data_IF_414923633453
#
_entry.id   IF_414923633453
#
_cell.length_a   1.000
_cell.length_b   1.000
_cell.length_c   1.000
_cell.angle_alpha   90.00
_cell.angle_beta   90.00
_cell.angle_gamma   90.00
#
_symmetry.space_group_name_H-M   'P 1'
#
loop_
_entity.id
_entity.type
_entity.pdbx_description
1 polymer ?
#
# COMPACT_ATOMS: atom_id res chain seq x y z
N UNK A 1 -21.83 -8.74 -28.51
CA UNK A 1 -20.79 -8.13 -28.64
C UNK A 1 -19.89 -8.28 -30.31
N UNK A 2 -20.06 -6.60 -30.40
CA UNK A 2 -19.57 -6.42 -32.17
C UNK A 2 -17.85 -6.74 -32.08
N UNK A 3 -17.58 -7.03 -33.30
CA UNK A 3 -15.87 -7.34 -32.99
C UNK A 3 -15.54 -6.11 -33.17
N UNK A 4 -16.12 -5.03 -33.52
CA UNK A 4 -15.11 -3.21 -33.24
C UNK A 4 -14.83 -3.34 -31.85
N UNK A 5 -15.13 -4.06 -30.74
CA UNK A 5 -15.28 -3.92 -29.33
C UNK A 5 -13.96 -4.77 -29.18
N UNK A 6 -14.10 -6.57 -29.67
CA UNK A 6 -12.48 -6.88 -29.68
C UNK A 6 -11.47 -6.33 -30.10
N UNK A 7 -11.66 -5.62 -31.44
CA UNK A 7 -10.30 -4.74 -31.96
C UNK A 7 -9.73 -3.50 -31.24
N UNK A 8 -10.96 -2.98 -30.22
CA UNK A 8 -10.46 -1.86 -29.65
C UNK A 8 -9.83 -3.04 -28.15
N UNK A 9 -10.28 -3.63 -27.59
CA UNK A 9 -9.58 -4.50 -26.27
C UNK A 9 -7.94 -5.09 -27.09
N UNK A 10 -8.00 -5.47 -27.94
CA UNK A 10 -6.45 -5.94 -28.85
C UNK A 10 -5.21 -4.46 -28.97
N UNK A 11 -5.83 -3.55 -28.59
CA UNK A 11 -5.07 -2.37 -28.84
C UNK A 11 -4.15 -1.92 -27.51
N UNK A 12 -4.96 -2.45 -26.18
CA UNK A 12 -4.65 -1.96 -25.11
C UNK A 12 -4.03 -2.64 -23.95
N UNK A 13 -3.88 -4.14 -24.01
CA UNK A 13 -3.19 -5.42 -23.68
C UNK A 13 -2.50 -5.98 -24.31
N UNK A 14 -1.59 -5.52 -24.69
CA UNK A 14 0.06 -6.55 -25.28
C UNK A 14 0.47 -7.36 -23.59
N UNK A 15 -0.50 -8.79 -23.49
CA UNK A 15 -0.08 -9.63 -22.30
C UNK A 15 1.17 -10.33 -22.71
N UNK A 16 2.18 -9.68 -23.40
CA UNK A 16 3.49 -10.70 -23.11
C UNK A 16 3.95 -10.84 -21.67
N UNK A 17 3.27 -11.02 -20.20
CA UNK A 17 3.36 -11.64 -19.63
C UNK A 17 2.71 -12.96 -19.47
N UNK A 18 3.26 -14.14 -19.38
CA UNK A 18 2.93 -15.13 -19.36
C UNK A 18 2.78 -15.64 -17.70
N UNK A 19 1.69 -14.84 -17.66
CA UNK A 19 0.69 -15.36 -16.17
C UNK A 19 0.32 -16.73 -16.03
N UNK A 20 1.00 -17.61 -15.49
CA UNK A 20 0.52 -18.91 -14.89
C UNK A 20 -0.52 -19.00 -14.18
N UNK A 21 -1.41 -18.65 -14.64
CA UNK A 21 -2.41 -18.35 -13.57
C UNK A 21 -3.46 -19.52 -13.59
N UNK A 22 -3.52 -20.17 -11.91
CA UNK A 22 -4.75 -20.92 -11.71
C UNK A 22 -5.84 -20.85 -12.27
N UNK A 23 -6.72 -21.86 -11.73
CA UNK A 23 -8.10 -22.11 -12.73
C UNK A 23 -9.22 -21.27 -12.02
N UNK A 24 -9.17 -21.02 -10.61
CA UNK A 24 -9.80 -20.64 -9.65
C UNK A 24 -10.66 -19.64 -10.04
N UNK A 25 -10.05 -18.82 -10.71
CA UNK A 25 -9.93 -17.19 -11.42
C UNK A 25 -11.09 -16.84 -12.57
N UNK A 26 -12.09 -18.16 -12.56
CA UNK A 26 -12.98 -17.83 -13.43
C UNK A 26 -14.17 -16.67 -13.06
N UNK A 27 -14.21 -15.90 -12.86
CA UNK A 27 -15.25 -15.03 -12.10
C UNK A 27 -15.11 -13.57 -11.88
N UNK A 28 -13.43 -13.72 -13.18
CA UNK A 28 -13.28 -11.86 -12.91
C UNK A 28 -13.89 -10.82 -13.94
N UNK A 29 -14.79 -9.77 -13.07
CA UNK A 29 -14.73 -8.68 -13.99
C UNK A 29 -13.71 -8.07 -14.98
N UNK A 30 -13.93 -7.84 -16.12
CA UNK A 30 -12.52 -7.90 -16.79
C UNK A 30 -12.97 -6.21 -16.86
N UNK A 31 -14.07 -6.13 -16.51
CA UNK A 31 -14.15 -4.44 -16.66
C UNK A 31 -13.14 -3.54 -15.41
N UNK A 32 -13.28 -4.43 -13.95
CA UNK A 32 -12.04 -3.65 -12.80
C UNK A 32 -11.09 -3.14 -13.11
N UNK A 33 -10.03 -3.94 -14.25
CA UNK A 33 -8.82 -4.01 -14.17
C UNK A 33 -8.46 -2.47 -15.53
N UNK A 34 -10.17 -2.09 -16.58
CA UNK A 34 -9.52 -1.17 -17.17
C UNK A 34 -9.63 -0.14 -16.81
N UNK A 35 -8.67 0.75 -17.14
CA UNK A 35 -7.96 2.15 -16.81
C UNK A 35 -8.21 2.63 -18.32
N UNK A 36 -9.92 3.94 -18.16
CA UNK A 36 -10.01 4.62 -18.99
C UNK A 36 -9.21 5.55 -19.79
N UNK A 37 -8.95 5.84 -20.77
CA UNK A 37 -8.36 7.00 -21.61
C UNK A 37 -8.07 8.62 -20.89
N UNK A 38 -9.41 8.41 -20.23
CA UNK A 38 -9.78 9.84 -19.27
C UNK A 38 -8.59 9.76 -17.62
N UNK A 39 -8.85 8.32 -17.39
CA UNK A 39 -8.10 8.56 -16.39
C UNK A 39 -6.58 8.39 -16.40
N UNK A 40 -6.57 7.58 -17.46
CA UNK A 40 -4.75 7.79 -18.13
C UNK A 40 -4.31 9.03 -18.57
N UNK A 41 -5.19 9.69 -19.17
CA UNK A 41 -4.80 11.31 -19.14
C UNK A 41 -4.67 12.27 -17.80
N UNK A 42 -5.41 12.04 -17.25
CA UNK A 42 -5.41 13.14 -15.58
C UNK A 42 -3.86 12.35 -15.38
N UNK A 43 -3.74 11.20 -15.51
CA UNK A 43 -2.89 11.07 -13.99
C UNK A 43 -1.44 11.06 -14.94
N UNK A 44 -1.57 10.92 -16.25
CA UNK A 44 -0.27 11.73 -17.02
C UNK A 44 0.08 13.35 -17.00
N UNK A 45 -1.17 13.88 -16.77
CA UNK A 45 -0.86 15.13 -16.83
C UNK A 45 -0.02 15.78 -15.14
N UNK A 46 -0.98 15.03 -14.31
CA UNK A 46 0.11 14.99 -13.00
C UNK A 46 1.35 14.09 -13.04
N UNK A 47 1.57 13.12 -13.75
CA UNK A 47 2.97 12.70 -13.31
C UNK A 47 3.46 11.99 -15.09
N UNK A 48 3.48 13.09 -15.21
CA UNK A 48 4.48 13.09 -16.97
C UNK A 48 5.72 11.65 -17.41
N UNK A 49 6.06 11.29 -16.57
CA UNK A 49 7.17 10.14 -16.58
C UNK A 49 5.96 8.79 -16.21
N UNK A 50 5.24 8.68 -16.18
CA UNK A 50 4.10 7.65 -15.58
C UNK A 50 3.84 7.38 -13.76
N UNK A 51 3.37 6.51 -13.76
CA UNK A 51 2.74 6.12 -12.32
C UNK A 51 2.60 4.62 -12.36
N UNK A 52 3.04 4.31 -10.66
CA UNK A 52 3.28 3.17 -10.53
C UNK A 52 2.08 2.73 -9.21
N UNK A 53 0.78 2.22 -9.62
CA UNK A 53 -0.27 1.54 -7.82
C UNK A 53 0.47 0.52 -7.39
N UNK A 54 0.75 -0.18 -6.52
CA UNK A 54 0.64 -1.44 -6.17
C UNK A 54 0.03 -1.85 -4.84
N UNK A 55 -0.26 -3.15 -4.86
CA UNK A 55 -0.66 -3.81 -3.28
C UNK A 55 -0.25 -4.89 -3.28
N UNK A 56 0.10 -4.96 -1.71
CA UNK A 56 0.76 -6.39 -1.00
C UNK A 56 -0.63 -7.26 -0.07
N UNK A 57 -0.55 -8.55 -0.48
CA UNK A 57 -0.77 -9.22 0.24
C UNK A 57 0.36 -10.28 1.86
N UNK A 58 -0.20 -10.16 3.09
CA UNK A 58 0.65 -10.37 4.18
C UNK A 58 0.41 -11.26 4.99
N UNK A 59 1.02 -11.98 5.56
CA UNK A 59 0.78 -12.69 6.81
C UNK A 59 0.15 -11.98 7.95
N UNK A 60 0.12 -10.67 8.04
CA UNK A 60 -0.19 -9.69 9.04
C UNK A 60 -0.08 -8.10 8.60
N UNK A 61 -0.06 -7.47 9.42
CA UNK A 61 0.30 -5.79 9.45
C UNK A 61 1.84 -5.09 9.68
N UNK A 62 2.44 -6.15 10.63
CA UNK A 62 4.03 -5.76 11.30
C UNK A 62 5.01 -6.06 10.14
N UNK A 63 5.62 -5.53 9.31
CA UNK A 63 6.75 -5.64 8.37
C UNK A 63 7.97 -5.83 9.09
N UNK A 64 8.06 -6.06 10.94
CA UNK A 64 9.11 -6.40 11.31
C UNK A 64 9.36 -8.04 11.71
N UNK A 65 7.69 -8.99 11.29
CA UNK A 65 7.92 -9.88 11.84
C UNK A 65 6.53 -10.67 11.17
N UNK A 66 6.07 -10.26 10.54
CA UNK A 66 4.93 -10.89 9.21
C UNK A 66 5.67 -10.91 7.86
N UNK A 67 5.39 -11.63 6.63
CA UNK A 67 5.90 -11.63 5.67
C UNK A 67 4.94 -11.23 4.33
N UNK A 68 5.32 -10.70 3.22
CA UNK A 68 4.83 -10.86 1.98
C UNK A 68 4.17 -12.23 1.51
N UNK A 69 3.08 -12.40 0.86
CA UNK A 69 2.86 -13.15 -0.12
C UNK A 69 2.24 -13.15 -1.00
N UNK A 70 2.10 -11.88 -1.41
CA UNK A 70 1.90 -11.09 -2.65
C UNK A 70 2.05 -10.19 -3.36
N UNK A 71 2.94 -9.91 -4.06
CA UNK A 71 3.18 -8.88 -5.07
C UNK A 71 2.04 -8.39 -5.99
N UNK A 72 1.40 -7.28 -6.15
CA UNK A 72 1.17 -6.96 -7.71
C UNK A 72 1.35 -5.27 -7.76
N UNK A 73 0.95 -4.82 -9.12
CA UNK A 73 1.51 -3.63 -9.56
C UNK A 73 0.66 -3.04 -10.67
N UNK A 74 0.45 -2.22 -11.03
CA UNK A 74 -0.52 -1.80 -12.34
C UNK A 74 0.30 -0.52 -12.54
N UNK A 75 1.03 -0.33 -13.61
CA UNK A 75 1.87 1.09 -14.14
C UNK A 75 1.32 1.52 -15.15
N UNK A 76 0.95 2.76 -15.41
CA UNK A 76 1.44 3.81 -16.56
C UNK A 76 2.55 4.10 -17.13
N UNK A 77 2.85 4.34 -18.27
CA UNK A 77 4.35 4.40 -18.58
C UNK A 77 3.78 5.73 -19.36
N UNK A 78 5.25 6.43 -19.70
CA UNK A 78 5.03 8.01 -20.42
C UNK A 78 4.05 8.28 -21.16
N UNK A 79 3.91 6.66 -22.06
CA UNK A 79 3.48 6.69 -23.36
C UNK A 79 1.89 6.91 -22.83
N UNK A 80 1.46 6.35 -22.17
CA UNK A 80 0.26 5.66 -22.13
C UNK A 80 -0.25 4.05 -21.96
N UNK A 81 0.61 3.25 -22.08
CA UNK A 81 0.51 2.06 -22.05
C UNK A 81 0.56 1.78 -20.29
N UNK A 82 -0.52 0.68 -20.33
CA UNK A 82 -0.84 0.10 -19.35
C UNK A 82 0.28 -0.89 -18.92
N UNK A 83 0.68 -1.51 -17.90
CA UNK A 83 1.60 -2.18 -17.85
C UNK A 83 1.07 -3.46 -16.57
N UNK A 84 1.43 -4.28 -16.18
CA UNK A 84 1.11 -5.00 -15.00
C UNK A 84 2.35 -6.15 -14.23
N UNK A 85 2.27 -5.83 -13.15
CA UNK A 85 3.27 -6.68 -12.54
C UNK A 85 2.65 -7.58 -11.35
N UNK A 86 3.03 -9.05 -11.48
CA UNK A 86 2.13 -10.07 -10.01
C UNK A 86 3.20 -11.36 -9.73
N UNK A 87 3.54 -11.44 -8.54
CA UNK A 87 4.27 -12.36 -8.04
C UNK A 87 3.59 -12.91 -6.69
N UNK A 88 3.30 -14.31 -6.54
CA UNK A 88 3.35 -14.75 -5.65
C UNK A 88 4.81 -14.94 -4.61
N UNK A 89 4.29 -15.47 -3.63
CA UNK A 89 5.77 -15.22 -2.48
C UNK A 89 5.62 -16.07 -2.04
N UNK A 90 6.24 -17.03 -1.23
CA UNK A 90 6.70 -18.28 -0.33
C UNK A 90 7.12 -17.17 0.98
N UNK A 91 6.15 -17.57 1.60
CA UNK A 91 6.70 -16.40 3.47
C UNK A 91 7.60 -17.56 4.14
N UNK A 92 7.74 -18.46 3.71
CA UNK A 92 8.31 -19.99 4.65
C UNK A 92 8.14 -19.69 5.99
N UNK A 93 7.07 -19.73 6.07
CA UNK A 93 5.75 -19.63 7.60
C UNK A 93 4.50 -19.92 6.97
N UNK A 94 4.16 -21.06 8.15
CA UNK A 94 2.23 -21.37 7.96
C UNK A 94 1.64 -19.67 7.87
N UNK A 95 0.68 -19.72 7.05
CA UNK A 95 -0.28 -18.25 6.82
C UNK A 95 -1.05 -18.91 8.14
N UNK A 96 -1.53 -17.55 8.86
CA UNK A 96 -2.54 -17.47 9.99
C UNK A 96 -3.72 -17.53 9.04
N UNK A 97 -4.60 -18.36 9.65
CA UNK A 97 -6.22 -18.64 9.14
C UNK A 97 -6.96 -17.10 9.63
N UNK A 98 -6.86 -16.64 10.21
CA UNK A 98 -7.47 -15.23 10.09
C UNK A 98 -6.87 -14.35 9.42
N UNK A 99 -6.02 -14.36 8.26
CA UNK A 99 -5.31 -13.74 7.04
C UNK A 99 -5.84 -14.49 5.76
N UNK A 100 -5.74 -15.38 5.87
CA UNK A 100 -6.67 -16.24 4.78
C UNK A 100 -8.09 -16.01 4.41
N UNK A 101 -8.56 -15.39 5.39
CA UNK A 101 -10.63 -14.87 5.05
C UNK A 101 -10.15 -13.77 4.59
N UNK A 102 -9.25 -12.94 4.61
CA UNK A 102 -9.09 -11.65 3.70
C UNK A 102 -8.23 -12.24 2.30
N UNK A 103 -7.53 -12.54 2.01
CA UNK A 103 -6.86 -12.58 0.95
C UNK A 103 -7.21 -14.00 -0.05
N UNK A 104 -7.28 -14.86 0.89
CA UNK A 104 -7.86 -16.05 0.27
C UNK A 104 -6.46 -17.03 -0.23
N UNK A 105 -5.44 -16.97 -0.31
CA UNK A 105 -4.24 -17.28 -0.28
C UNK A 105 -4.46 -18.19 0.81
N UNK A 106 -3.89 -19.92 0.74
CA UNK A 106 -3.18 -21.06 1.29
C UNK A 106 -1.90 -21.13 1.10
N UNK A 107 -1.19 -22.06 1.94
CA UNK A 107 0.12 -22.63 2.23
C UNK A 107 0.22 -23.45 1.00
N UNK A 108 -0.92 -24.19 -0.01
CA UNK A 108 -0.44 -25.05 -1.01
C UNK A 108 -0.24 -24.16 -2.13
N UNK A 109 -0.73 -22.62 -2.02
CA UNK A 109 -0.60 -21.96 -3.54
C UNK A 109 0.76 -21.33 -3.49
N UNK A 110 1.50 -21.67 -2.15
CA UNK A 110 2.90 -20.51 -1.88
C UNK A 110 3.80 -21.17 -2.14
N UNK A 111 3.30 -22.93 -1.76
CA UNK A 111 4.54 -23.77 -1.92
C UNK A 111 5.40 -23.37 -2.99
N UNK A 112 5.39 -23.54 -4.01
CA UNK A 112 6.69 -23.89 -5.57
C UNK A 112 6.85 -21.99 -5.52
N UNK A 113 6.01 -20.98 -4.61
CA UNK A 113 6.47 -19.61 -5.00
C UNK A 113 8.00 -19.54 -4.49
N UNK A 114 8.43 -18.67 -5.30
CA UNK A 114 9.60 -18.03 -5.04
C UNK A 114 9.88 -17.29 -3.99
N UNK A 115 10.47 -17.38 -2.94
CA UNK A 115 10.66 -16.09 -2.00
C UNK A 115 11.21 -14.85 -2.34
N UNK A 116 10.62 -14.23 -1.17
CA UNK A 116 10.35 -12.52 -1.10
C UNK A 116 12.04 -11.80 -2.07
N UNK A 117 12.98 -12.10 -2.00
CA UNK A 117 14.18 -11.98 -2.45
C UNK A 117 14.07 -11.76 -3.92
N UNK A 118 13.89 -12.82 -4.48
CA UNK A 118 13.06 -12.56 -5.94
C UNK A 118 12.62 -11.33 -6.50
N UNK A 119 10.67 -11.91 -5.96
CA UNK A 119 10.43 -11.36 -5.95
C UNK A 119 10.13 -9.39 -6.02
N UNK A 120 10.60 -9.13 -5.19
CA UNK A 120 10.90 -7.60 -4.37
C UNK A 120 12.31 -7.44 -5.41
N UNK A 121 12.91 -8.30 -6.31
CA UNK A 121 14.19 -7.55 -6.80
C UNK A 121 13.28 -7.05 -8.31
N UNK A 122 12.02 -8.12 -8.69
CA UNK A 122 11.91 -8.10 -10.31
C UNK A 122 11.02 -6.50 -9.85
N UNK A 123 10.44 -6.28 -8.67
CA UNK A 123 9.20 -5.51 -8.58
C UNK A 123 9.71 -3.91 -8.21
N UNK A 124 10.90 -4.15 -7.95
CA UNK A 124 11.70 -2.79 -7.77
C UNK A 124 12.19 -2.32 -9.46
N UNK A 125 12.58 -3.22 -10.15
CA UNK A 125 13.28 -2.97 -11.18
C UNK A 125 11.85 -2.80 -12.10
N UNK A 126 10.69 -3.33 -12.30
CA UNK A 126 9.61 -2.96 -12.75
C UNK A 126 8.92 -1.81 -12.67
N UNK A 127 9.16 -1.37 -11.17
CA UNK A 127 8.40 0.56 -11.45
C UNK A 127 10.03 1.36 -11.36
N UNK A 128 10.89 1.21 -11.60
CA UNK A 128 12.38 1.67 -11.33
C UNK A 128 12.27 2.75 -10.72
N UNK A 129 12.06 4.22 -10.99
CA UNK A 129 11.90 5.68 -10.56
C UNK A 129 10.50 6.23 -10.48
N UNK A 130 9.07 5.57 -10.97
CA UNK A 130 8.41 6.01 -11.15
C UNK A 130 7.62 6.27 -9.89
N UNK A 131 7.44 6.95 -9.60
CA UNK A 131 6.32 7.62 -8.31
C UNK A 131 5.19 6.05 -8.19
N UNK A 132 5.29 5.96 -6.54
CA UNK A 132 4.79 4.60 -6.36
C UNK A 132 3.44 5.26 -5.77
N UNK A 133 2.16 4.77 -5.59
CA UNK A 133 0.84 4.44 -5.48
C UNK A 133 0.73 3.42 -4.73
N UNK A 134 -0.09 3.71 -2.91
CA UNK A 134 -0.58 2.40 -2.61
C UNK A 134 -1.74 2.66 -2.00
N UNK A 135 -3.06 2.47 -1.52
CA UNK A 135 -3.79 2.31 -0.53
C UNK A 135 -3.65 2.38 0.90
N UNK A 136 -3.62 3.19 1.44
CA UNK A 136 -2.84 3.18 3.21
C UNK A 136 -1.54 3.00 2.86
N UNK A 137 -0.48 3.58 1.98
CA UNK A 137 0.94 2.82 1.62
C UNK A 137 1.74 2.95 2.15
N UNK A 138 1.59 3.13 3.59
CA UNK A 138 2.51 3.15 5.10
C UNK A 138 2.69 1.71 5.60
N UNK A 139 2.10 1.04 5.45
CA UNK A 139 1.46 -0.77 5.22
C UNK A 139 2.71 -1.23 4.27
N UNK A 140 2.28 -0.83 3.25
CA UNK A 140 3.04 -1.77 1.88
C UNK A 140 4.17 -1.83 1.57
N UNK A 141 4.64 0.23 2.00
CA UNK A 141 5.99 0.56 2.12
C UNK A 141 6.85 0.17 2.91
N UNK A 142 6.74 -0.05 4.12
CA UNK A 142 6.98 -0.50 5.27
C UNK A 142 7.32 -1.80 4.85
N UNK A 143 6.71 -3.15 4.83
CA UNK A 143 7.57 -3.89 3.91
C UNK A 143 8.65 -4.10 2.67
N UNK A 144 8.29 -3.09 1.57
CA UNK A 144 9.36 -2.69 0.57
C UNK A 144 10.50 -2.47 1.36
N UNK A 145 10.45 -1.58 2.35
CA UNK A 145 11.72 -1.01 2.96
C UNK A 145 12.11 -1.63 3.55
N UNK A 146 11.71 -2.84 4.49
CA UNK A 146 12.32 -3.80 5.46
C UNK A 146 12.74 -4.88 4.45
N UNK A 147 12.29 -5.01 3.21
CA UNK A 147 12.91 -6.16 2.20
C UNK A 147 14.13 -5.49 1.79
N UNK A 148 14.32 -4.24 1.05
CA UNK A 148 15.10 -3.24 0.94
C UNK A 148 16.49 -3.46 1.97
N UNK A 149 15.95 -3.60 2.58
CA UNK A 149 17.02 -3.55 3.58
C UNK A 149 17.87 -4.56 4.39
N UNK A 150 17.04 -5.92 4.32
CA UNK A 150 17.34 -6.88 4.42
C UNK A 150 18.00 -7.55 3.54
N UNK A 151 17.45 -7.35 1.93
CA UNK A 151 18.60 -7.69 0.62
C UNK A 151 19.75 -7.21 0.34
N UNK A 152 19.28 -5.76 0.80
CA UNK A 152 20.85 -4.67 0.85
C UNK A 152 20.36 -3.99 -0.82
N UNK A 153 18.85 -4.12 -1.32
CA UNK A 153 18.36 -3.48 -2.99
C UNK A 153 19.22 -2.29 -2.81
N UNK A 154 19.60 -1.26 -3.83
CA UNK A 154 19.60 -0.43 -4.19
C UNK A 154 17.76 0.59 -4.13
N UNK A 155 18.05 1.59 -3.53
CA UNK A 155 16.98 2.92 -3.29
C UNK A 155 16.65 3.60 -4.49
N UNK A 156 15.28 3.43 -5.01
CA UNK A 156 14.67 4.13 -5.88
C UNK A 156 14.67 5.59 -5.49
N UNK A 157 14.81 6.63 -6.00
CA UNK A 157 13.97 7.77 -6.28
C UNK A 157 12.69 8.44 -6.24
N UNK A 158 12.08 7.47 -6.65
CA UNK A 158 10.13 7.36 -6.47
C UNK A 158 9.69 8.08 -4.88
N UNK A 159 8.65 8.92 -5.65
CA UNK A 159 7.78 9.72 -4.62
C UNK A 159 6.91 8.99 -4.05
N UNK A 160 5.92 8.81 -2.93
CA UNK A 160 4.92 7.59 -2.74
C UNK A 160 4.16 8.42 -2.28
N UNK A 161 2.74 8.52 -3.01
CA UNK A 161 1.52 8.58 -3.19
C UNK A 161 0.62 7.62 -2.22
N UNK A 162 -0.46 8.24 -1.37
CA UNK A 162 -1.18 7.74 -0.37
C UNK A 162 -2.93 7.88 -1.63
N UNK A 163 -3.52 6.54 -1.51
CA UNK A 163 -5.20 6.65 -2.26
C UNK A 163 -5.98 6.63 -1.41
N UNK A 164 -5.72 6.72 0.01
CA UNK A 164 -6.50 6.83 1.05
C UNK A 164 -6.30 8.29 1.66
N UNK A 165 -5.27 8.72 1.81
CA UNK A 165 -4.73 10.27 2.33
C UNK A 165 -5.63 11.02 1.46
N UNK A 166 -5.36 10.69 0.44
CA UNK A 166 -5.83 12.21 -0.82
C UNK A 166 -7.51 12.24 -0.91
N UNK A 167 -7.87 11.57 -1.18
CA UNK A 167 -9.77 11.95 -0.89
C UNK A 167 -10.16 11.56 0.50
N UNK A 168 -9.36 11.67 1.92
CA UNK A 168 -10.12 12.14 3.14
C UNK A 168 -9.52 13.42 3.11
N UNK A 169 -8.31 13.67 2.75
CA UNK A 169 -8.06 15.43 2.69
C UNK A 169 -8.66 16.37 1.31
N UNK A 170 -9.28 15.97 0.75
CA UNK A 170 -10.11 16.38 -0.60
C UNK A 170 -11.53 16.42 0.27
N UNK A 171 -12.02 15.67 0.17
CA UNK A 171 -13.48 15.77 0.78
C UNK A 171 -14.06 15.89 2.00
N UNK A 172 -12.79 17.08 2.77
CA UNK A 172 -12.97 16.82 4.20
C UNK A 172 -14.18 17.45 4.14
N UNK A 173 -14.19 18.85 4.05
CA UNK A 173 -15.47 20.02 3.76
C UNK A 173 -16.20 19.60 2.81
N UNK A 174 -16.52 18.96 1.44
CA UNK A 174 -17.70 18.42 0.44
C UNK A 174 -18.96 17.80 1.14
N UNK A 175 -19.63 18.59 0.34
CA UNK A 175 -21.63 18.10 1.15
C UNK A 175 -21.47 16.60 0.47
N UNK A 176 -20.78 16.38 -0.64
CA UNK A 176 -21.07 15.03 -0.74
C UNK A 176 -19.93 14.59 -0.70
N UNK A 177 -19.64 13.26 -0.03
CA UNK A 177 -18.23 12.40 0.75
C UNK A 177 -18.58 11.29 0.69
N UNK A 178 -17.59 10.11 0.12
CA UNK A 178 -17.58 8.69 0.45
C UNK A 178 -18.16 8.45 2.19
N UNK A 179 -18.73 7.16 2.41
CA UNK A 179 -19.20 6.48 3.70
C UNK A 179 -17.90 6.27 4.35
N UNK A 180 -16.90 6.14 3.61
CA UNK A 180 -15.66 5.53 4.52
C UNK A 180 -14.41 6.17 3.64
N UNK A 181 -13.03 6.02 3.75
CA UNK A 181 -11.98 6.17 3.09
C UNK A 181 -11.00 4.70 2.68
N UNK A 182 -11.94 3.88 2.93
CA UNK A 182 -11.41 1.94 2.67
C UNK A 182 -11.61 2.39 1.17
N UNK A 183 -10.80 1.35 0.59
CA UNK A 183 -10.70 1.38 -0.67
C UNK A 183 -12.23 0.85 -1.52
N UNK A 184 -12.97 -0.33 -0.82
CA UNK A 184 -14.32 -0.39 -1.41
C UNK A 184 -15.37 0.72 -1.53
N UNK A 185 -15.10 1.29 -0.04
CA UNK A 185 -16.41 2.40 0.22
C UNK A 185 -16.10 3.75 -1.09
N UNK A 186 -14.70 3.64 -1.54
CA UNK A 186 -14.16 4.64 -2.34
C UNK A 186 -14.80 4.05 -3.74
N UNK A 187 -14.47 2.80 -3.95
CA UNK A 187 -15.01 2.53 -5.10
C UNK A 187 -16.35 2.52 -5.56
N UNK A 188 -16.92 2.27 -4.66
CA UNK A 188 -18.42 2.67 -4.39
C UNK A 188 -18.95 4.03 -4.71
N UNK A 189 -18.36 4.71 -4.45
CA UNK A 189 -18.55 5.99 -4.13
C UNK A 189 -18.21 6.72 -5.63
N UNK A 190 -16.81 5.78 -6.22
CA UNK A 190 -17.13 6.24 -7.96
C UNK A 190 -17.26 5.48 -8.77
N UNK A 191 -18.26 4.63 -8.43
CA UNK A 191 -19.05 3.60 -9.09
C UNK A 191 -18.21 2.62 -10.35
N UNK A 192 -16.78 1.99 -9.09
CA UNK A 192 -16.08 1.49 -9.41
C UNK A 192 -15.79 -0.46 -8.95
N UNK A 193 -16.56 -1.20 -9.87
CA UNK A 193 -17.12 -2.13 -9.66
C UNK A 193 -15.90 -3.21 -9.79
N UNK A 194 -15.22 -4.20 -8.53
CA UNK A 194 -14.22 -4.83 -8.60
C UNK A 194 -14.53 -5.95 -7.57
N UNK A 195 -13.24 -7.14 -7.56
CA UNK A 195 -13.63 -8.15 -6.49
C UNK A 195 -12.65 -7.53 -5.37
N UNK A 196 -13.19 -7.21 -4.37
CA UNK A 196 -11.90 -7.29 -3.08
C UNK A 196 -11.02 -8.18 -2.96
N UNK A 197 -9.81 -7.97 -2.27
CA UNK A 197 -8.54 -8.62 -1.77
C UNK A 197 -8.00 -9.79 -2.58
N UNK A 198 -8.28 -9.05 -4.39
CA UNK A 198 -7.15 -9.49 -5.40
C UNK A 198 -6.64 -8.61 -5.32
N UNK A 199 -5.18 -8.58 -5.29
CA UNK A 199 -3.82 -7.40 -5.05
C UNK A 199 -3.76 -6.66 -6.24
N UNK A 200 -3.76 -7.52 -7.45
CA UNK A 200 -3.94 -6.82 -8.64
C UNK A 200 -4.78 -6.18 -9.29
N UNK A 201 -6.05 -6.39 -8.41
CA UNK A 201 -7.77 -5.74 -8.77
C UNK A 201 -7.25 -4.78 -7.83
N UNK A 202 -7.02 -4.45 -6.60
CA UNK A 202 -6.85 -3.68 -5.43
C UNK A 202 -5.82 -2.39 -5.96
N UNK A 203 -4.89 -2.97 -6.82
CA UNK A 203 -3.98 -1.83 -7.27
C UNK A 203 -4.19 -0.75 -8.23
N UNK A 204 -4.96 -1.66 -9.17
CA UNK A 204 -5.85 -0.78 -10.56
C UNK A 204 -6.66 -0.05 -9.71
N UNK A 205 -7.65 -0.41 -8.76
CA UNK A 205 -8.79 0.43 -8.40
C UNK A 205 -7.92 1.40 -7.51
N UNK A 206 -6.99 1.50 -6.71
CA UNK A 206 -6.40 2.35 -6.15
C UNK A 206 -6.04 3.43 -7.12
N UNK A 207 -5.15 3.32 -8.46
CA UNK A 207 -5.22 3.68 -9.29
C UNK A 207 -6.48 4.59 -9.55
N UNK A 208 -7.55 3.92 -10.32
CA UNK A 208 -9.27 4.89 -10.87
C UNK A 208 -9.12 5.47 -10.05
N UNK A 209 -9.13 5.20 -8.16
CA UNK A 209 -9.86 6.32 -7.25
C UNK A 209 -9.18 7.43 -6.94
N UNK A 210 -7.63 7.37 -7.56
CA UNK A 210 -6.60 8.42 -7.30
C UNK A 210 -7.10 9.10 -8.49
N UNK A 211 -7.26 8.57 -9.70
CA UNK A 211 -7.45 9.90 -11.32
C UNK A 211 -8.41 10.34 -10.85
N UNK A 212 -9.98 9.56 -10.48
CA UNK A 212 -10.92 9.77 -10.12
C UNK A 212 -11.20 11.35 -8.89
N UNK A 213 -9.99 11.12 -7.84
CA UNK A 213 -9.88 12.23 -6.91
C UNK A 213 -9.03 13.51 -7.62
N UNK A 214 -8.08 13.24 -8.82
CA UNK A 214 -7.11 14.11 -9.36
C UNK A 214 -8.44 14.89 -10.39
N UNK A 215 -9.11 14.32 -10.81
CA UNK A 215 -10.25 14.83 -12.01
C UNK A 215 -11.13 16.02 -10.84
N UNK A 216 -11.67 15.41 -9.91
CA UNK A 216 -12.47 16.77 -8.56
C UNK A 216 -11.47 17.72 -8.19
N UNK A 217 -10.30 17.18 -8.01
CA UNK A 217 -9.32 18.08 -7.60
C UNK A 217 -8.85 19.41 -8.71
N UNK A 218 -8.63 19.02 -9.92
CA UNK A 218 -8.29 20.01 -11.18
C UNK A 218 -9.33 21.05 -10.99
N UNK A 219 -10.74 20.64 -10.84
CA UNK A 219 -11.48 21.51 -10.88
C UNK A 219 -11.44 22.53 -9.67
N UNK A 220 -11.24 21.70 -8.10
CA UNK A 220 -11.66 22.44 -7.15
C UNK A 220 -10.29 22.96 -6.77
N UNK A 221 -9.33 22.81 -6.98
CA UNK A 221 -7.90 22.81 -5.67
C UNK A 221 -7.52 23.79 -5.69
N UNK A 222 -8.16 25.15 -6.92
CA UNK A 222 -7.38 26.74 -6.18
C UNK A 222 -5.58 26.64 -6.24
N UNK A 223 -5.08 27.08 -5.19
CA UNK A 223 -3.77 27.27 -5.06
C UNK A 223 -3.01 25.82 -4.18
N UNK A 224 -3.49 24.95 -3.75
CA UNK A 224 -2.84 23.55 -3.38
C UNK A 224 -2.13 22.69 -4.37
N UNK A 225 -1.58 22.35 -4.06
CA UNK A 225 -0.35 21.33 -4.94
C UNK A 225 -0.93 19.74 -4.48
N UNK A 226 -0.95 19.06 -5.35
CA UNK A 226 -1.30 17.88 -5.32
C UNK A 226 -0.40 17.19 -3.87
N UNK A 227 1.03 17.67 -3.71
CA UNK A 227 2.26 16.77 -2.25
C UNK A 227 1.24 17.41 -1.13
N UNK A 228 0.81 18.60 -0.74
CA UNK A 228 0.01 19.03 0.08
C UNK A 228 -1.02 17.89 0.60
N UNK A 229 -1.44 17.51 -0.44
CA UNK A 229 -2.91 16.56 -0.42
C UNK A 229 -2.86 14.92 0.02
N UNK A 230 -2.04 14.45 -0.75
CA UNK A 230 -1.69 13.13 -1.10
C UNK A 230 -0.20 12.17 -1.06
N UNK A 231 0.56 13.01 -1.00
CA UNK A 231 2.16 12.64 -0.74
C UNK A 231 2.84 12.45 0.29
N UNK A 232 3.67 11.15 0.02
CA UNK A 232 3.58 10.70 1.40
C UNK A 232 5.72 11.09 1.70
N UNK A 233 6.22 10.49 1.35
CA UNK A 233 7.36 10.87 1.49
C UNK A 233 8.41 10.58 0.01
N UNK A 234 9.49 10.68 0.27
CA UNK A 234 10.56 9.88 -1.00
C UNK A 234 11.12 8.50 -0.37
N UNK A 235 11.40 7.65 -1.15
CA UNK A 235 11.47 6.34 -0.74
C UNK A 235 12.81 6.36 -0.75
N UNK A 236 13.66 7.43 -1.30
CA UNK A 236 15.21 7.53 -1.27
C UNK A 236 15.74 8.23 0.41
N UNK A 237 14.22 8.84 0.78
CA UNK A 237 14.70 9.16 2.23
C UNK A 237 14.91 8.11 3.32
N UNK A 238 14.78 6.83 2.73
CA UNK A 238 15.40 5.77 3.67
C UNK A 238 16.44 5.57 3.66
N UNK A 239 17.32 5.64 4.95
CA UNK A 239 18.62 5.30 5.00
C UNK A 239 18.92 3.70 5.30
N UNK A 240 19.26 2.92 4.18
CA UNK A 240 19.70 1.33 4.07
C UNK A 240 20.64 1.10 5.80
N UNK A 241 21.30 1.86 5.79
CA UNK A 241 22.21 1.58 6.92
C UNK A 241 21.71 1.92 8.19
N UNK A 242 20.25 2.61 7.89
CA UNK A 242 19.30 2.52 9.16
C UNK A 242 19.54 1.29 10.46
N UNK A 243 19.13 1.61 11.55
CA UNK A 243 18.66 0.36 12.77
C UNK A 243 17.40 -0.16 12.25
N UNK A 244 16.80 -0.96 11.33
CA UNK A 244 15.70 -1.51 11.54
C UNK A 244 15.48 -3.20 12.16
N UNK A 245 16.09 -3.00 13.65
CA UNK A 245 16.41 -4.29 14.11
C UNK A 245 15.74 -4.04 15.68
N UNK A 246 14.27 -4.23 16.53
CA UNK A 246 13.98 -3.68 17.83
C UNK A 246 14.99 -4.00 18.48
N UNK A 247 15.30 -2.69 18.67
CA UNK A 247 16.03 -2.95 20.64
C UNK A 247 15.66 -3.59 21.34
N UNK A 248 16.61 -3.95 22.10
CA UNK A 248 16.15 -4.42 23.55
C UNK A 248 15.15 -3.93 24.24
N UNK A 249 15.31 -2.41 24.26
CA UNK A 249 13.86 -1.92 25.31
C UNK A 249 12.32 -1.73 24.39
N UNK A 250 12.65 -2.14 23.22
CA UNK A 250 11.26 -2.24 22.04
C UNK A 250 10.92 -3.71 21.77
N UNK A 251 11.73 -4.70 22.28
CA UNK A 251 11.46 -6.21 21.93
C UNK A 251 9.92 -6.63 22.61
N UNK A 252 9.60 -5.85 23.35
CA UNK A 252 8.24 -6.02 24.20
C UNK A 252 6.96 -6.03 23.13
N UNK A 253 7.07 -4.77 22.57
CA UNK A 253 6.18 -4.43 21.51
C UNK A 253 5.65 -5.41 20.56
N UNK A 254 6.55 -6.11 20.42
CA UNK A 254 6.13 -7.62 19.17
C UNK A 254 5.19 -8.08 19.70
N UNK A 255 5.15 -8.87 21.26
CA UNK A 255 4.37 -9.95 21.67
C UNK A 255 3.07 -8.57 22.32
N UNK A 256 2.75 -7.46 22.63
CA UNK A 256 2.22 -6.42 22.80
C UNK A 256 0.84 -6.35 21.35
N UNK A 257 1.66 -5.72 20.18
CA UNK A 257 1.13 -6.47 18.98
C UNK A 257 0.72 -7.69 18.63
N UNK A 258 0.94 -8.55 18.77
CA UNK A 258 0.32 -9.79 18.31
C UNK A 258 -0.95 -10.37 19.35
N UNK A 259 -0.43 -10.20 20.61
CA UNK A 259 -1.48 -10.22 21.65
C UNK A 259 -2.64 -8.91 21.77
N UNK A 260 -2.35 -8.17 20.62
CA UNK A 260 -3.55 -6.91 21.11
C UNK A 260 -4.30 -6.09 22.26
N UNK A 261 -2.71 -6.22 23.05
CA UNK A 261 -3.01 -5.71 24.62
C UNK A 261 -2.43 -4.57 24.63
N UNK A 262 -3.58 -3.92 25.82
CA UNK A 262 -3.46 -2.54 25.89
C UNK A 262 -2.22 -2.27 26.80
N UNK A 263 -1.42 -0.98 26.34
CA UNK A 263 -0.24 -0.72 26.81
C UNK A 263 -0.13 0.71 27.22
N UNK A 264 1.06 1.29 27.88
CA UNK A 264 1.06 2.85 28.36
C UNK A 264 2.52 3.24 27.88
N UNK A 265 2.65 3.76 27.07
CA UNK A 265 3.90 4.37 26.52
C UNK A 265 4.25 6.06 27.07
N UNK A 266 5.31 6.44 27.24
CA UNK A 266 6.11 7.38 27.36
C UNK A 266 6.46 8.14 26.39
N UNK A 267 6.28 8.76 25.74
CA UNK A 267 6.41 9.70 23.93
C UNK A 267 6.79 10.88 24.37
N UNK A 268 7.98 11.21 23.70
CA UNK A 268 8.64 12.88 24.30
C UNK A 268 8.09 13.37 22.74
N UNK A 269 7.24 13.05 22.26
CA UNK A 269 6.47 14.00 21.56
C UNK A 269 5.01 14.39 21.26
N UNK A 270 4.57 14.94 20.02
CA UNK A 270 2.91 15.31 20.39
C UNK A 270 2.17 16.16 21.51
N UNK A 271 0.94 16.18 21.94
CA UNK A 271 0.23 17.12 23.01
C UNK A 271 0.71 16.78 24.15
N UNK A 272 0.85 15.29 24.50
CA UNK A 272 1.30 14.58 25.78
C UNK A 272 2.59 14.63 26.00
N UNK A 273 3.39 15.62 25.57
CA UNK A 273 4.60 15.09 25.74
C UNK A 273 5.37 14.37 26.96
N UNK A 274 6.31 13.66 27.39
CA UNK A 274 6.88 13.54 28.81
C UNK A 274 5.48 12.37 29.54
N UNK A 275 3.97 12.31 29.24
CA UNK A 275 2.78 11.24 30.01
C UNK A 275 3.21 10.53 29.24
N UNK A 276 2.65 9.39 29.95
CA UNK A 276 2.24 8.19 29.97
C UNK A 276 1.13 8.21 29.40
N UNK A 277 0.59 7.44 27.83
CA UNK A 277 -0.80 7.43 27.55
C UNK A 277 -0.79 5.75 27.30
N UNK A 278 -2.12 5.41 27.23
CA UNK A 278 -2.54 4.02 26.67
C UNK A 278 -2.68 4.32 25.40
N UNK A 279 -2.04 2.82 24.82
CA UNK A 279 -2.10 2.93 23.52
C UNK A 279 -2.58 1.10 22.93
N UNK A 280 -3.14 1.08 22.24
CA UNK A 280 -3.59 -0.44 22.09
C UNK A 280 -2.73 -0.55 20.56
N UNK A 281 -1.66 -1.10 20.47
CA UNK A 281 -0.44 -1.63 19.24
C UNK A 281 -1.65 -2.66 18.20
N UNK A 282 -1.34 -1.87 17.21
CA UNK A 282 -1.67 -2.26 16.04
C UNK A 282 -0.47 -3.19 15.08
N UNK A 283 0.30 -2.13 14.96
CA UNK A 283 1.75 -2.42 13.85
C UNK A 283 2.95 -2.00 14.54
N UNK A 284 4.15 -2.40 13.92
CA UNK A 284 5.37 -2.33 13.55
C UNK A 284 5.62 -2.12 12.47
N UNK A 285 6.32 -0.86 12.04
CA UNK A 285 6.62 -0.78 10.82
C UNK A 285 7.89 0.33 10.70
N UNK A 286 8.29 -0.08 9.54
CA UNK A 286 9.59 0.27 9.02
C UNK A 286 9.53 1.31 8.10
N UNK A 287 9.66 2.50 8.82
CA UNK A 287 9.42 4.12 7.85
C UNK A 287 10.77 4.50 7.46
N UNK A 288 10.94 5.30 6.70
CA UNK A 288 12.43 6.42 6.28
C UNK A 288 12.94 7.04 7.67
N UNK A 289 11.97 7.29 8.79
CA UNK A 289 12.53 7.93 9.71
C UNK A 289 12.98 7.02 10.88
N UNK A 290 12.56 5.48 10.53
CA UNK A 290 13.13 4.70 11.42
C UNK A 290 12.03 3.76 11.54
N UNK A 291 12.06 3.03 12.73
CA UNK A 291 10.51 2.39 13.29
C UNK A 291 10.12 2.81 13.74
N UNK A 292 8.53 2.58 13.83
CA UNK A 292 7.36 3.05 14.19
C UNK A 292 6.41 2.36 14.64
N UNK A 293 5.22 2.13 16.01
CA UNK A 293 4.60 1.80 16.24
C UNK A 293 3.48 2.69 15.73
N UNK A 294 2.39 1.91 15.03
CA UNK A 294 1.00 2.21 14.80
C UNK A 294 0.39 1.85 16.04
N UNK A 295 -0.49 2.61 16.32
CA UNK A 295 -1.66 2.40 18.03
C UNK A 295 -2.38 3.28 17.31
N UNK A 296 -3.85 2.73 18.24
CA UNK A 296 -5.05 3.53 18.60
C UNK A 296 -4.44 3.69 20.14
N UNK A 297 -4.35 5.48 20.01
CA UNK A 297 -4.09 6.37 20.57
C UNK A 297 -5.72 6.36 21.52
N UNK A 298 -5.92 5.66 23.44
CA UNK A 298 -7.11 5.21 23.80
C UNK A 298 -7.92 6.75 24.16
N UNK A 299 -6.95 7.84 24.52
CA UNK A 299 -7.43 9.20 25.06
C UNK A 299 -8.26 10.21 23.68
N UNK A 300 -7.39 9.88 22.78
CA UNK A 300 -8.06 10.42 21.67
C UNK A 300 -8.63 9.93 20.39
N UNK A 301 -9.32 8.89 20.61
CA UNK A 301 -9.44 7.63 19.79
C UNK A 301 -9.30 7.99 18.53
N UNK A 302 -7.81 8.14 18.33
CA UNK A 302 -7.33 8.01 17.06
C UNK A 302 -5.66 7.33 16.79
N UNK A 303 -5.85 6.39 15.59
CA UNK A 303 -4.60 6.00 15.18
C UNK A 303 -3.53 6.88 14.95
N UNK A 304 -2.10 6.35 15.91
CA UNK A 304 -1.05 7.16 15.59
C UNK A 304 0.21 6.63 15.45
N UNK A 305 1.06 7.50 14.77
CA UNK A 305 2.23 6.93 14.70
C UNK A 305 3.21 7.04 15.77
N UNK A 306 3.83 6.45 16.01
CA UNK A 306 5.00 6.60 17.23
C UNK A 306 6.21 5.97 16.92
N UNK A 307 7.36 7.08 16.49
CA UNK A 307 8.62 6.63 16.77
C UNK A 307 9.03 5.92 17.39
N UNK A 308 9.87 4.95 17.55
CA UNK A 308 9.83 4.39 18.58
C UNK A 308 11.29 5.00 19.35
N UNK A 309 12.40 5.34 18.63
CA UNK A 309 13.36 6.28 19.23
C UNK A 309 12.80 7.50 20.48
N UNK A 310 11.61 7.93 20.00
CA UNK A 310 10.76 8.73 20.87
C UNK A 310 9.80 7.90 21.86
N UNK A 311 9.62 6.79 22.13
CA UNK A 311 9.28 6.24 23.41
C UNK A 311 10.20 6.39 24.28
N UNK A 312 10.31 6.82 25.39
CA UNK A 312 11.07 6.76 26.83
C UNK A 312 10.50 5.74 27.64
N UNK A 313 9.54 5.48 27.97
CA UNK A 313 9.33 3.99 28.91
C UNK A 313 8.02 3.29 28.12
N UNK A 314 7.54 2.19 28.22
CA UNK A 314 6.83 1.16 28.20
C UNK A 314 6.15 0.26 29.52
N UNK A 315 4.68 0.53 29.57
CA UNK A 315 4.29 -0.33 30.97
C UNK A 315 3.21 -1.04 30.75
N UNK A 316 2.69 -1.46 31.02
CA UNK A 316 1.55 -2.77 30.84
C UNK A 316 0.38 -2.23 31.42
#
# INVERSE_FOLDING_TARGET
MSILMQRLLSFYFDLDCTITYKPSMQNRSETALIISPEEVKILLNHFPKGICSFDLEMTGLSALFDKVIEIAACKIEPDGKVTTFHSLVNPLITIPEHTIEYHGLHNEDLRDAPTLKKPLKDFIDFYGNTPLLAHNAKFDISFIIRGIHEYNYPVSLSDIYDSCIFPRTLYKKADIKPKSFKLGDLAEFFDIKFIHHIALEDSVVAMKVFARCLMYFDDQAGDKSLKDLAYLFKLNSFKPSGNYILGRKHVCLKEFVQNKTNIQIKYSGGSYKNEFREVKPISLMALPNGLVLYALCVKSQMNKYFILKKIKDIKE
#
